data_IF_965643002673
#
_entry.id   IF_965643002673
#
_cell.length_a   1.000
_cell.length_b   1.000
_cell.length_c   1.000
_cell.angle_alpha   90.00
_cell.angle_beta   90.00
_cell.angle_gamma   90.00
#
_symmetry.space_group_name_H-M   'P 1'
#
loop_
_entity.id
_entity.type
_entity.pdbx_description
1 polymer ?
#
# COMPACT_ATOMS: atom_id res chain seq x y z
N UNK A 1 28.42 -1.83 -19.16
CA UNK A 1 28.02 -0.23 -18.19
C UNK A 1 26.51 -0.86 -16.93
N UNK A 2 26.67 -0.13 -15.91
CA UNK A 2 25.74 -0.56 -14.87
C UNK A 2 24.79 -0.63 -15.18
N UNK A 3 23.85 -1.45 -15.03
CA UNK A 3 22.02 -1.37 -15.09
C UNK A 3 21.15 -1.84 -14.12
N UNK A 4 20.16 -0.91 -14.20
CA UNK A 4 18.92 -1.06 -12.90
C UNK A 4 18.40 -2.27 -13.03
N UNK A 5 18.09 -3.14 -11.91
CA UNK A 5 17.32 -4.52 -12.22
C UNK A 5 15.53 -4.08 -12.95
N UNK A 6 15.16 -4.76 -13.48
CA UNK A 6 13.94 -4.66 -13.58
C UNK A 6 12.73 -4.20 -13.07
N UNK A 7 13.12 -5.33 -11.81
CA UNK A 7 12.29 -4.60 -10.67
C UNK A 7 12.29 -3.00 -10.47
N UNK A 8 13.42 -2.30 -9.76
CA UNK A 8 13.89 -1.22 -9.67
C UNK A 8 13.20 -0.02 -10.75
N UNK A 9 13.52 -0.39 -12.22
CA UNK A 9 13.02 0.24 -13.05
C UNK A 9 11.55 0.52 -12.90
N UNK A 10 10.88 -0.79 -13.01
CA UNK A 10 9.55 -0.79 -12.80
C UNK A 10 8.92 -0.14 -11.76
N UNK A 11 9.11 -0.04 -10.41
CA UNK A 11 8.98 0.55 -9.28
C UNK A 11 9.18 2.28 -9.36
N UNK A 12 10.27 2.51 -10.00
CA UNK A 12 10.42 4.16 -10.14
C UNK A 12 9.52 4.57 -11.16
N UNK A 13 8.93 4.05 -12.05
CA UNK A 13 8.33 4.25 -13.70
C UNK A 13 6.65 4.33 -12.51
N UNK A 14 6.44 3.53 -11.94
CA UNK A 14 5.10 3.18 -11.41
C UNK A 14 4.63 4.86 -10.09
N UNK A 15 6.61 5.25 -9.44
CA UNK A 15 6.72 6.41 -8.84
C UNK A 15 6.17 7.63 -9.40
N UNK A 16 7.21 7.63 -10.85
CA UNK A 16 7.38 8.82 -11.81
C UNK A 16 5.16 8.80 -12.39
N UNK A 17 4.63 7.70 -12.65
CA UNK A 17 3.38 7.68 -12.87
C UNK A 17 2.29 8.60 -11.99
N UNK A 18 2.71 8.04 -10.71
CA UNK A 18 1.31 8.47 -9.42
C UNK A 18 1.91 9.53 -8.99
N UNK A 19 3.46 10.30 -8.98
CA UNK A 19 4.02 11.28 -8.87
C UNK A 19 4.18 12.55 -9.72
N UNK A 20 4.03 12.69 -10.95
CA UNK A 20 4.52 13.07 -12.01
C UNK A 20 5.68 14.58 -11.66
N UNK A 21 5.29 15.43 -11.29
CA UNK A 21 5.60 16.55 -10.48
C UNK A 21 7.38 16.25 -9.71
N UNK A 22 7.13 14.74 -8.87
CA UNK A 22 8.18 14.65 -7.96
C UNK A 22 9.69 14.86 -8.25
N UNK A 23 10.42 15.62 -7.02
CA UNK A 23 11.49 15.83 -6.85
C UNK A 23 12.27 14.63 -7.37
N UNK A 24 13.48 14.90 -8.14
CA UNK A 24 14.47 14.12 -8.48
C UNK A 24 15.64 14.27 -8.25
N UNK A 25 15.86 15.13 -7.07
CA UNK A 25 16.88 16.02 -6.91
C UNK A 25 18.20 14.81 -6.14
N UNK A 26 17.21 13.63 -5.27
CA UNK A 26 17.99 13.10 -4.58
C UNK A 26 18.22 11.64 -5.03
N UNK A 27 17.44 11.40 -5.91
CA UNK A 27 17.45 9.81 -7.00
C UNK A 27 18.37 9.33 -7.27
N UNK A 28 18.79 7.85 -6.61
CA UNK A 28 20.07 7.33 -6.82
C UNK A 28 19.85 5.87 -7.19
N UNK A 29 20.90 4.82 -8.10
CA UNK A 29 20.56 4.09 -8.36
C UNK A 29 22.00 3.10 -8.34
N UNK A 30 22.81 3.68 -8.98
CA UNK A 30 24.58 3.71 -9.02
C UNK A 30 25.37 3.73 -7.86
N UNK A 31 26.45 3.28 -7.68
CA UNK A 31 26.79 3.56 -6.69
C UNK A 31 28.07 4.41 -7.15
N UNK A 32 27.98 5.37 -6.37
CA UNK A 32 29.54 6.24 -6.14
C UNK A 32 30.76 5.83 -5.37
N UNK A 33 31.62 6.63 -6.21
CA UNK A 33 32.91 5.90 -5.48
C UNK A 33 32.81 5.77 -4.19
N UNK A 34 32.12 6.44 -3.20
CA UNK A 34 32.22 6.28 -1.64
C UNK A 34 31.50 5.22 -1.18
N UNK A 35 30.57 4.72 -2.32
CA UNK A 35 29.78 3.42 -1.98
C UNK A 35 30.71 2.14 -2.63
N UNK A 36 31.54 2.75 -2.87
CA UNK A 36 32.42 1.46 -4.00
C UNK A 36 33.77 1.06 -2.77
N UNK A 37 34.34 2.26 -2.17
CA UNK A 37 34.82 1.91 -0.92
C UNK A 37 34.38 1.21 0.47
N UNK A 38 32.78 1.53 0.39
CA UNK A 38 32.84 0.61 1.60
C UNK A 38 32.97 -1.20 1.20
N UNK A 39 32.67 -0.87 -0.55
CA UNK A 39 32.17 -2.55 -0.59
C UNK A 39 31.54 -3.43 -0.18
N UNK A 40 30.36 -3.36 0.84
CA UNK A 40 29.10 -3.98 0.98
C UNK A 40 27.51 -3.00 0.19
N UNK A 41 27.36 -2.49 -0.80
CA UNK A 41 25.98 -1.95 -1.03
C UNK A 41 25.10 -2.39 -1.97
N UNK A 42 24.35 -2.79 -2.14
CA UNK A 42 23.26 -3.59 -2.75
C UNK A 42 23.31 -2.08 -4.33
N UNK A 43 23.97 -1.09 -4.26
CA UNK A 43 24.15 0.07 -4.92
C UNK A 43 25.26 -0.42 -6.17
N UNK A 44 26.20 -1.50 -5.95
CA UNK A 44 27.42 -1.77 -6.84
C UNK A 44 26.98 -2.50 -7.39
N UNK A 45 27.33 -2.29 -8.96
CA UNK A 45 26.89 -3.75 -9.79
C UNK A 45 27.72 -4.79 -9.64
N UNK A 46 26.22 -5.67 -9.74
CA UNK A 46 27.11 -7.33 -9.68
C UNK A 46 28.05 -7.36 -10.73
N UNK A 47 28.72 -8.57 -11.08
CA UNK A 47 29.38 -9.01 -11.75
C UNK A 47 28.97 -9.16 -12.90
N UNK A 48 27.53 -9.20 -13.65
CA UNK A 48 26.98 -9.32 -14.75
C UNK A 48 26.43 -7.48 -15.04
N UNK A 49 26.77 -6.54 -14.09
CA UNK A 49 26.11 -4.88 -14.05
C UNK A 49 25.28 -4.80 -13.50
N UNK A 50 24.47 -5.62 -12.79
CA UNK A 50 23.22 -5.56 -12.17
C UNK A 50 23.31 -4.42 -10.91
N UNK A 51 22.63 -3.75 -10.77
CA UNK A 51 22.23 -2.52 -9.61
C UNK A 51 20.72 -3.06 -9.21
N UNK A 52 20.90 -3.71 -8.13
CA UNK A 52 19.94 -3.89 -6.97
C UNK A 52 19.32 -2.56 -6.12
N UNK A 53 19.55 -1.79 -6.22
CA UNK A 53 18.97 -0.82 -5.20
C UNK A 53 18.42 0.30 -5.88
N UNK A 54 17.37 1.07 -5.22
CA UNK A 54 16.94 2.47 -6.03
C UNK A 54 17.13 3.27 -4.58
N UNK A 55 17.45 4.68 -4.44
CA UNK A 55 16.87 5.94 -3.75
C UNK A 55 15.84 6.80 -4.26
N UNK A 56 14.76 7.05 -3.83
CA UNK A 56 13.88 7.89 -4.50
C UNK A 56 13.64 8.97 -3.79
N UNK A 57 13.50 10.26 -4.13
CA UNK A 57 13.31 11.26 -3.18
C UNK A 57 12.15 11.26 -2.52
N UNK A 58 12.22 11.59 -1.48
CA UNK A 58 10.81 11.83 -0.53
C UNK A 58 9.99 13.50 -0.59
N UNK A 59 10.44 13.89 -1.47
CA UNK A 59 9.93 15.61 -2.04
C UNK A 59 8.48 14.57 -3.03
N UNK A 60 7.56 14.13 -3.22
CA UNK A 60 6.87 13.69 -3.81
C UNK A 60 6.15 14.90 -4.54
N UNK A 61 6.47 15.85 -4.64
CA UNK A 61 5.42 17.60 -4.62
C UNK A 61 3.87 17.51 -4.04
N UNK A 62 4.15 16.00 -2.76
CA UNK A 62 2.36 16.32 -2.28
C UNK A 62 2.85 16.53 -0.97
N UNK A 63 1.83 16.32 -0.07
CA UNK A 63 2.05 16.18 1.31
C UNK A 63 3.23 15.34 2.30
N UNK A 64 3.74 15.80 2.93
CA UNK A 64 5.40 15.26 3.06
C UNK A 64 5.01 13.60 3.88
N UNK A 65 3.27 13.47 4.38
CA UNK A 65 2.91 11.93 4.90
C UNK A 65 2.98 11.52 3.52
N UNK A 66 2.97 11.84 2.28
CA UNK A 66 2.71 11.11 0.97
C UNK A 66 3.88 9.61 1.09
N UNK A 67 5.49 10.20 1.05
CA UNK A 67 6.48 9.99 1.27
C UNK A 67 6.44 8.04 2.11
N UNK A 68 5.82 8.52 3.52
CA UNK A 68 5.67 7.71 4.52
C UNK A 68 4.59 6.43 4.02
N UNK A 69 3.50 6.93 3.32
CA UNK A 69 2.44 5.91 3.29
C UNK A 69 2.68 5.69 1.65
N UNK A 70 4.02 5.82 0.76
CA UNK A 70 4.41 5.34 -0.03
C UNK A 70 5.23 3.96 -0.14
N UNK A 71 5.98 4.33 0.88
CA UNK A 71 7.03 3.66 1.53
C UNK A 71 6.16 2.34 2.23
N UNK A 72 5.13 2.40 3.73
CA UNK A 72 4.54 1.73 3.81
C UNK A 72 3.23 1.00 2.67
N UNK A 73 3.23 1.28 1.42
CA UNK A 73 2.47 0.58 -0.10
C UNK A 73 3.54 -0.54 -0.03
N UNK A 74 4.46 -0.15 -0.30
CA UNK A 74 5.67 -0.57 -0.79
C UNK A 74 6.24 -2.27 0.43
N UNK A 75 6.21 -1.88 1.46
CA UNK A 75 6.93 -2.30 2.26
C UNK A 75 5.12 -3.62 2.79
N UNK A 76 3.94 -3.02 2.66
CA UNK A 76 3.31 -4.22 2.57
C UNK A 76 2.91 -4.96 1.44
N UNK A 77 3.85 -4.30 0.35
CA UNK A 77 3.43 -5.41 -0.86
C UNK A 77 4.48 -6.56 -0.71
N UNK A 78 5.78 -6.43 -0.47
CA UNK A 78 6.58 -6.91 -0.29
C UNK A 78 5.85 -7.91 1.08
N UNK A 79 5.66 -7.94 1.97
CA UNK A 79 5.22 -8.71 2.95
C UNK A 79 3.81 -9.16 2.37
N UNK A 80 2.77 -8.71 1.87
CA UNK A 80 2.04 -10.01 1.01
C UNK A 80 2.64 -11.27 0.30
N UNK A 81 3.96 -11.09 -0.03
CA UNK A 81 4.51 -12.15 -0.69
C UNK A 81 5.19 -11.70 -1.82
N UNK A 82 5.48 -10.37 -2.15
CA UNK A 82 6.41 -10.19 -3.40
C UNK A 82 7.85 -9.98 -2.98
N UNK A 83 8.44 -11.33 -3.72
CA UNK A 83 10.25 -11.64 -3.27
C UNK A 83 10.85 -11.11 -3.84
N UNK A 84 10.44 -9.72 -4.75
CA UNK A 84 11.52 -9.03 -5.45
C UNK A 84 11.95 -8.10 -4.26
N UNK A 85 11.28 -7.86 -3.77
CA UNK A 85 12.20 -6.80 -2.62
C UNK A 85 12.47 -7.14 -1.39
N UNK A 86 13.95 -6.69 -0.96
CA UNK A 86 15.20 -7.41 -0.37
C UNK A 86 14.36 -7.13 1.52
N UNK A 87 14.69 -5.49 1.09
CA UNK A 87 14.30 -4.65 2.18
C UNK A 87 14.21 -2.99 2.09
N UNK A 88 13.63 -2.08 3.10
CA UNK A 88 13.37 -0.73 2.70
C UNK A 88 13.74 0.01 3.75
N UNK A 89 14.34 0.89 3.34
CA UNK A 89 14.83 2.00 4.78
C UNK A 89 14.49 3.15 4.21
N UNK A 90 14.04 4.07 5.48
CA UNK A 90 13.07 5.36 5.39
C UNK A 90 13.16 6.02 6.74
N UNK A 91 13.56 7.10 6.90
CA UNK A 91 13.43 7.73 8.23
C UNK A 91 14.20 7.52 9.41
N UNK A 92 15.13 6.63 9.15
CA UNK A 92 16.13 5.79 10.39
C UNK A 92 15.56 4.42 10.79
N UNK A 93 14.85 3.64 9.43
CA UNK A 93 14.00 2.58 10.10
C UNK A 93 14.14 2.39 9.21
N UNK A 94 14.57 0.65 9.17
CA UNK A 94 14.72 -0.41 8.30
C UNK A 94 13.44 -1.53 8.38
N UNK A 95 12.68 -1.90 7.17
CA UNK A 95 11.91 -3.33 7.20
C UNK A 95 12.51 -4.52 6.15
N UNK A 96 12.75 -5.80 6.96
CA UNK A 96 12.67 -6.48 6.12
C UNK A 96 12.06 -8.09 6.35
N UNK A 97 12.18 -9.11 5.80
CA UNK A 97 11.52 -10.32 5.75
C UNK A 97 11.87 -10.66 7.63
N UNK A 98 13.30 -10.73 7.24
CA UNK A 98 14.15 -11.53 8.75
C UNK A 98 13.14 -10.76 10.01
N UNK A 99 11.87 -9.92 10.13
CA UNK A 99 11.56 -9.86 11.05
C UNK A 99 9.89 -9.14 10.45
N UNK A 100 9.65 -10.31 9.10
CA UNK A 100 8.26 -10.35 9.28
C UNK A 100 7.65 -8.62 8.74
N UNK A 101 8.63 -7.78 7.38
CA UNK A 101 8.32 -6.45 7.75
C UNK A 101 8.27 -6.26 8.94
N UNK A 102 8.25 -6.20 10.06
CA UNK A 102 8.52 -5.44 11.18
C UNK A 102 9.53 -4.26 11.20
N UNK A 103 9.30 -3.01 11.15
CA UNK A 103 10.17 -1.86 11.42
C UNK A 103 10.84 -1.73 12.53
N UNK A 104 11.92 -1.68 12.38
CA UNK A 104 13.36 -1.76 13.31
C UNK A 104 14.09 -0.25 12.91
N UNK A 105 14.71 0.31 14.09
CA UNK A 105 15.91 1.01 13.75
C UNK A 105 16.90 1.15 12.94
N UNK A 106 17.40 1.79 11.73
CA UNK A 106 18.59 1.58 11.67
C UNK A 106 19.52 2.32 11.75
N UNK A 107 20.67 1.86 11.82
CA UNK A 107 21.81 2.51 12.37
C UNK A 107 22.67 2.27 11.78
N UNK A 108 23.03 2.40 10.12
CA UNK A 108 23.58 2.96 8.97
C UNK A 108 23.77 4.08 9.54
N UNK A 109 24.82 5.14 8.44
CA UNK A 109 25.47 6.15 8.40
C UNK A 109 24.94 7.47 7.46
N UNK A 110 23.78 6.74 6.65
CA UNK A 110 22.93 7.91 6.31
C UNK A 110 20.91 6.92 6.72
N UNK A 111 20.99 7.90 7.51
CA UNK A 111 19.53 7.38 8.08
C UNK A 111 18.33 7.71 6.80
N UNK A 112 18.47 8.30 5.70
CA UNK A 112 17.51 7.97 4.40
C UNK A 112 16.27 9.13 4.85
N UNK A 113 16.63 10.00 5.13
CA UNK A 113 15.48 11.35 5.69
C UNK A 113 14.92 12.04 4.13
N UNK A 114 15.69 11.79 3.38
CA UNK A 114 15.68 13.16 2.28
C UNK A 114 15.63 12.09 0.68
N UNK A 115 15.40 10.77 1.07
CA UNK A 115 14.91 9.62 0.11
C UNK A 115 14.44 8.53 0.90
N UNK A 116 13.90 7.17 0.52
CA UNK A 116 13.74 6.46 0.50
C UNK A 116 14.43 5.09 0.06
N UNK A 117 14.70 3.86 0.44
CA UNK A 117 15.61 3.21 -0.32
C UNK A 117 15.19 1.95 -0.17
N UNK A 118 15.22 1.46 -1.50
CA UNK A 118 14.54 0.12 -2.09
C UNK A 118 15.58 -0.63 -2.67
N UNK A 119 15.77 -1.64 -1.43
CA UNK A 119 16.71 -3.43 -1.75
C UNK A 119 15.47 -4.30 -2.77
N UNK A 120 16.74 -4.99 -3.76
CA UNK A 120 15.82 -5.83 -4.69
C UNK A 120 17.08 -7.20 -4.72
N UNK A 121 15.88 -8.55 -4.54
CA UNK A 121 16.61 -9.74 -4.85
C UNK A 121 16.66 -9.77 -6.19
N UNK A 122 17.96 -10.99 -6.12
CA UNK A 122 17.97 -11.37 -7.93
C UNK A 122 17.06 -11.58 -8.55
N UNK A 123 15.28 -12.20 -8.25
CA UNK A 123 14.16 -12.19 -8.83
C UNK A 123 13.75 -11.05 -8.95
N UNK A 124 14.43 -9.89 -8.93
CA UNK A 124 13.64 -8.51 -9.44
C UNK A 124 14.65 -8.31 -10.80
N UNK A 125 15.92 -9.13 -10.90
CA UNK A 125 16.53 -8.89 -12.21
C UNK A 125 16.09 -8.64 -13.37
N UNK A 126 14.88 -9.54 -13.95
CA UNK A 126 14.46 -9.98 -15.08
C UNK A 126 13.07 -10.05 -15.16
N UNK A 127 12.78 -9.21 -13.43
CA UNK A 127 10.95 -9.32 -13.39
C UNK A 127 10.33 -7.71 -13.12
N UNK A 128 10.06 -7.64 -14.27
CA UNK A 128 9.56 -5.92 -14.61
C UNK A 128 8.30 -6.08 -14.38
N UNK A 129 7.33 -6.67 -13.63
CA UNK A 129 5.86 -7.34 -13.33
C UNK A 129 5.24 -5.66 -12.62
N UNK A 130 4.20 -4.83 -12.78
CA UNK A 130 3.83 -4.41 -11.81
C UNK A 130 3.59 -4.51 -10.44
N UNK A 131 4.33 -3.48 -9.96
CA UNK A 131 3.54 -3.90 -8.11
C UNK A 131 2.51 -3.44 -7.48
N UNK A 132 1.77 -4.05 -7.12
CA UNK A 132 0.27 -4.28 -6.44
C UNK A 132 0.53 -3.34 -5.35
N UNK A 133 0.72 -2.04 -5.19
CA UNK A 133 1.14 -1.57 -4.40
C UNK A 133 -0.51 -0.79 -3.28
N UNK A 134 -1.53 -1.13 -3.51
CA UNK A 134 -2.52 -0.41 -3.01
C UNK A 134 -3.20 -2.05 -2.20
N UNK A 135 -3.10 -3.33 -3.00
CA UNK A 135 -3.66 -4.57 -2.44
C UNK A 135 -4.71 -4.99 -2.46
N UNK A 136 -5.63 -4.09 -3.14
CA UNK A 136 -6.67 -4.61 -2.94
C UNK A 136 -7.97 -5.53 -3.60
N UNK A 137 -6.70 -6.71 -3.04
CA UNK A 137 -7.55 -8.12 -3.09
C UNK A 137 -8.94 -7.70 -1.76
N UNK A 138 -10.28 -7.62 -1.90
CA UNK A 138 -11.28 -7.58 -1.41
C UNK A 138 -11.03 -8.95 -0.68
N UNK A 139 -10.16 -8.45 0.70
CA UNK A 139 -10.64 -9.68 1.73
C UNK A 139 -12.18 -10.64 2.07
N UNK A 140 -12.02 -11.76 1.50
CA UNK A 140 -13.18 -12.32 0.86
C UNK A 140 -14.22 -11.75 1.61
N UNK A 141 -15.30 -11.50 1.20
CA UNK A 141 -16.76 -11.08 1.90
C UNK A 141 -16.79 -12.21 2.02
N UNK A 142 -16.95 -13.35 3.45
CA UNK A 142 -18.02 -13.93 3.73
C UNK A 142 -19.01 -13.59 3.22
N UNK A 143 -19.28 -14.66 2.10
CA UNK A 143 -20.99 -14.15 1.84
C UNK A 143 -21.43 -15.38 2.82
N UNK A 144 -21.95 -15.39 4.12
CA UNK A 144 -22.83 -15.83 4.94
C UNK A 144 -23.91 -16.27 3.64
N UNK A 145 -24.20 -17.28 3.11
CA UNK A 145 -25.00 -18.28 1.93
C UNK A 145 -26.45 -17.73 2.47
N UNK A 146 -26.66 -16.27 2.53
CA UNK A 146 -28.14 -16.00 2.73
C UNK A 146 -28.61 -16.22 1.23
N UNK A 147 -29.36 -17.07 1.00
CA UNK A 147 -29.94 -17.00 -0.62
C UNK A 147 -31.19 -15.95 -0.35
N UNK A 148 -30.43 -15.17 -1.20
CA UNK A 148 -31.68 -13.63 -1.79
C UNK A 148 -31.54 -13.91 -2.69
N UNK A 149 -32.90 -13.76 -3.57
CA UNK A 149 -32.82 -14.68 -4.70
C UNK A 149 -34.73 -15.02 -5.45
N UNK A 150 -35.13 -14.24 -4.54
CA UNK A 150 -36.11 -14.53 -5.14
C UNK A 150 -36.86 -13.48 -5.89
N UNK A 151 -37.29 -14.01 -7.15
CA UNK A 151 -37.40 -13.21 -8.48
C UNK A 151 -37.90 -11.69 -8.56
N UNK A 152 -37.38 -11.17 -8.68
CA UNK A 152 -38.06 -9.54 -9.19
C UNK A 152 -38.35 -9.61 -10.37
N UNK A 153 -40.03 -9.80 -10.65
CA UNK A 153 -40.55 -9.62 -12.22
C UNK A 153 -40.15 -7.85 -12.54
N UNK A 154 -40.17 -7.96 -13.40
CA UNK A 154 -40.23 -6.55 -14.90
C UNK A 154 -41.52 -5.88 -14.87
N UNK A 155 -42.35 -5.84 -14.19
CA UNK A 155 -43.88 -4.99 -14.36
C UNK A 155 -44.04 -3.58 -13.34
N UNK A 156 -43.54 -3.09 -12.66
CA UNK A 156 -43.84 -1.67 -12.33
C UNK A 156 -44.43 -1.69 -11.28
N UNK A 157 -45.44 -2.50 -10.61
CA UNK A 157 -46.29 -2.29 -9.81
C UNK A 157 -45.59 -2.31 -8.01
N UNK A 158 -45.45 -1.39 -7.68
CA UNK A 158 -45.06 -0.96 -6.40
C UNK A 158 -46.25 -1.42 -5.40
N UNK A 159 -46.29 -2.96 -4.83
CA UNK A 159 -47.37 -2.96 -4.03
C UNK A 159 -46.88 -3.31 -2.47
N UNK A 160 -47.01 -2.04 -1.69
CA UNK A 160 -46.67 -2.07 -0.10
C UNK A 160 -47.86 -2.45 0.79
N UNK A 161 -48.10 -3.99 1.30
CA UNK A 161 -49.16 -3.97 2.16
C UNK A 161 -48.77 -3.61 3.53
N UNK A 162 -48.85 -2.40 4.16
CA UNK A 162 -49.42 -1.71 5.42
C UNK A 162 -50.24 -3.18 5.98
N UNK A 163 -49.62 -3.87 7.03
CA UNK A 163 -50.52 -4.01 8.29
C UNK A 163 -49.69 -5.50 8.95
N UNK A 164 -50.11 -5.65 10.10
CA UNK A 164 -50.10 -6.07 11.06
C UNK A 164 -49.44 -6.48 12.64
N UNK A 165 -50.25 -4.87 13.15
CA UNK A 165 -49.34 -4.65 14.50
C UNK A 165 -50.22 -6.07 15.37
N UNK A 166 -49.52 -6.80 15.95
CA UNK A 166 -50.07 -7.70 16.90
C UNK A 166 -50.20 -7.29 18.47
N UNK A 167 -51.29 -7.34 19.04
CA UNK A 167 -51.92 -6.69 20.42
C UNK A 167 -51.18 -7.91 21.47
N UNK A 168 -50.33 -7.61 22.49
CA UNK A 168 -51.07 -8.55 23.68
C UNK A 168 -50.89 -7.01 25.11
N UNK A 169 -51.58 -7.14 25.82
CA UNK A 169 -52.03 -6.57 26.88
C UNK A 169 -50.71 -6.90 27.85
N UNK A 170 -50.15 -6.37 28.79
CA UNK A 170 -50.09 -6.01 30.11
C UNK A 170 -48.71 -5.11 30.09
N UNK A 171 -48.73 -3.79 31.01
CA UNK A 171 -49.87 -3.44 32.08
C UNK A 171 -48.51 -2.60 32.79
N UNK A 172 -48.72 -1.04 32.68
CA UNK A 172 -48.55 0.14 33.63
C UNK A 172 -48.53 1.45 32.40
N UNK A 173 -48.93 3.01 33.21
CA UNK A 173 -49.15 4.08 32.69
C UNK A 173 -50.28 4.21 31.75
N UNK A 174 -51.34 4.02 32.06
CA UNK A 174 -51.93 5.45 32.73
C UNK A 174 -51.87 6.85 31.62
N UNK A 175 -52.56 7.47 31.28
CA UNK A 175 -53.03 8.53 30.88
C UNK A 175 -51.96 9.83 30.68
N UNK A 176 -51.65 10.22 29.09
CA UNK A 176 -51.66 11.56 28.62
C UNK A 176 -51.60 11.75 27.55
N UNK A 177 -52.44 12.00 26.39
CA UNK A 177 -52.81 13.48 25.90
C UNK A 177 -51.86 13.74 24.52
N UNK A 178 -53.06 13.62 23.64
CA UNK A 178 -52.56 13.94 21.97
C UNK A 178 -52.13 15.47 21.92
N UNK A 179 -50.92 16.12 21.58
CA UNK A 179 -50.75 17.26 20.84
C UNK A 179 -50.59 16.84 19.37
N UNK A 180 -51.24 17.19 18.35
CA UNK A 180 -50.51 17.45 17.34
C UNK A 180 -49.94 18.86 17.26
N UNK A 181 -48.65 19.22 16.32
CA UNK A 181 -48.49 20.41 15.59
C UNK A 181 -47.44 19.88 14.47
N UNK A 182 -48.38 20.49 13.24
CA UNK A 182 -47.38 20.86 11.75
C UNK A 182 -47.12 21.74 12.28
N UNK A 183 -45.95 22.27 11.64
CA UNK A 183 -45.49 23.48 10.66
C UNK A 183 -44.54 23.11 9.87
#
# INVERSE_FOLDING_TARGET
MAKLCKAGQQLREQVDDDYPDRDRRSDGWVADARHLAKGNSDHIPDARGIVRAIDIDADLAAHKEEAHSLVEKIRKCAKRGDKRIKYVIFDGRIASPILNWKWRKYNGANPHRHHFHVSFTTLGDNNGNWFDLEGDKNARIETDGGNVGEDIRRDGSIDIPLSRSSTRLHSQCRTCECVAFRD
#
